data_IF_675557243211
#
_entry.id   IF_675557243211
#
_cell.length_a   1.000
_cell.length_b   1.000
_cell.length_c   1.000
_cell.angle_alpha   90.00
_cell.angle_beta   90.00
_cell.angle_gamma   90.00
#
_symmetry.space_group_name_H-M   'P 1'
#
loop_
_entity.id
_entity.type
_entity.pdbx_description
1 polymer ?
#
# COMPACT_ATOMS: atom_id res chain seq x y z
N UNK A 1 3.08 -3.35 12.44
CA UNK A 1 3.64 -4.15 10.90
C UNK A 1 2.68 -3.08 9.76
N UNK A 2 3.22 -1.55 9.27
CA UNK A 2 1.98 -0.59 9.19
C UNK A 2 1.26 -0.06 9.69
N UNK A 3 2.13 0.51 11.64
CA UNK A 3 0.69 1.31 12.44
C UNK A 3 0.43 2.67 11.34
N UNK A 4 -0.34 3.24 11.62
CA UNK A 4 -0.89 4.41 10.80
C UNK A 4 -1.42 4.57 9.42
N UNK A 5 -1.37 3.27 9.10
CA UNK A 5 -1.62 3.31 7.49
C UNK A 5 -3.29 2.97 7.48
N UNK A 6 -4.38 3.46 6.49
CA UNK A 6 -5.20 2.86 6.27
C UNK A 6 -5.39 1.38 5.42
N UNK A 7 -6.25 0.56 5.74
CA UNK A 7 -6.42 -0.49 5.07
C UNK A 7 -7.92 -0.41 4.06
N UNK A 8 -7.74 -0.69 2.87
CA UNK A 8 -9.54 -0.26 1.90
C UNK A 8 -9.09 -1.43 1.07
N UNK A 9 -10.46 -2.08 0.60
CA UNK A 9 -10.80 -2.78 -0.40
C UNK A 9 -11.79 -1.92 -1.23
N UNK A 10 -10.96 -1.22 -2.49
CA UNK A 10 -11.69 -0.33 -3.59
C UNK A 10 -11.96 -1.09 -4.64
N UNK A 11 -13.57 -1.39 -4.80
CA UNK A 11 -13.76 -1.43 -6.28
C UNK A 11 -13.68 -0.78 -7.28
N UNK A 12 -13.01 -1.58 -8.65
CA UNK A 12 -12.47 -0.57 -9.76
C UNK A 12 -13.61 -1.23 -10.80
N UNK A 13 -14.85 -1.50 -10.34
CA UNK A 13 -15.62 -2.40 -11.43
C UNK A 13 -15.50 -3.70 -11.83
N UNK A 14 -14.36 -4.24 -12.64
CA UNK A 14 -14.29 -5.11 -13.36
C UNK A 14 -12.95 -6.27 -12.26
N UNK A 15 -12.39 -5.27 -10.77
CA UNK A 15 -11.85 -6.17 -10.05
C UNK A 15 -12.38 -5.25 -8.46
N UNK A 16 -11.70 -5.81 -7.42
CA UNK A 16 -11.50 -5.38 -6.40
C UNK A 16 -9.84 -5.24 -5.48
N UNK A 17 -9.52 -4.44 -5.38
CA UNK A 17 -8.18 -3.75 -4.98
C UNK A 17 -7.98 -3.67 -3.65
N UNK A 18 -7.38 -4.39 -2.80
CA UNK A 18 -6.71 -4.44 -1.39
C UNK A 18 -5.45 -3.59 -1.78
N UNK A 19 -5.67 -2.53 -0.79
CA UNK A 19 -4.40 -1.66 -0.74
C UNK A 19 -4.61 -0.84 0.87
N UNK A 20 -3.45 -0.97 0.97
CA UNK A 20 -2.88 -0.05 2.37
C UNK A 20 -2.49 1.64 2.42
N UNK A 21 -2.81 2.89 2.54
CA UNK A 21 -2.25 4.19 2.20
C UNK A 21 -2.44 4.98 3.58
N UNK A 22 -1.00 5.70 3.68
CA UNK A 22 -0.87 6.97 4.90
C UNK A 22 0.32 7.32 4.51
N UNK A 23 0.30 8.78 5.52
CA UNK A 23 1.09 9.72 5.22
C UNK A 23 0.47 11.31 4.06
N UNK A 24 1.40 12.14 4.29
CA UNK A 24 0.53 13.73 3.88
C UNK A 24 1.89 14.16 2.52
N UNK A 25 2.49 13.10 1.85
CA UNK A 25 3.06 13.79 1.24
C UNK A 25 2.27 13.25 -0.64
N UNK A 26 3.54 14.07 -1.74
CA UNK A 26 2.84 13.23 -2.70
C UNK A 26 2.58 12.04 -2.58
N UNK A 27 1.44 11.66 -3.96
CA UNK A 27 1.00 10.03 -3.71
C UNK A 27 2.29 9.87 -4.88
N UNK A 28 2.22 7.83 -3.99
CA UNK A 28 2.90 7.11 -4.76
C UNK A 28 2.08 5.37 -4.79
N UNK A 29 2.56 5.13 -5.76
CA UNK A 29 1.67 3.71 -6.18
C UNK A 29 2.91 2.53 -5.87
N UNK A 30 2.69 2.07 -5.12
CA UNK A 30 3.68 0.65 -4.98
C UNK A 30 2.47 -0.73 -4.86
N UNK A 31 3.75 -1.32 -6.66
CA UNK A 31 2.65 -2.37 -6.86
C UNK A 31 3.61 -3.83 -6.75
N UNK A 32 3.65 -4.96 -6.02
CA UNK A 32 3.98 -6.11 -5.96
C UNK A 32 4.08 -7.02 -7.70
N UNK A 33 4.73 -7.75 -7.64
CA UNK A 33 5.62 -8.89 -9.00
C UNK A 33 4.80 -10.24 -8.33
N UNK A 34 4.93 -10.98 -8.82
CA UNK A 34 4.73 -12.60 -8.60
C UNK A 34 6.07 -13.31 -8.32
N UNK A 35 6.42 -14.23 -7.56
CA UNK A 35 5.20 -14.94 -6.69
C UNK A 35 5.27 -14.35 -4.79
N UNK A 36 5.26 -12.76 -5.25
CA UNK A 36 5.31 -12.44 -4.12
C UNK A 36 4.10 -11.08 -3.48
N UNK A 37 3.83 -11.15 -2.08
CA UNK A 37 2.98 -9.92 -1.83
C UNK A 37 3.24 -8.94 -1.84
N UNK A 38 2.02 -8.10 -1.05
CA UNK A 38 2.18 -6.66 -0.66
C UNK A 38 3.37 -6.71 0.46
N UNK A 39 3.46 -7.52 0.89
CA UNK A 39 4.83 -7.59 2.33
C UNK A 39 6.15 -7.19 1.72
N UNK A 40 6.49 -7.05 0.22
CA UNK A 40 8.22 -6.64 -0.30
C UNK A 40 8.16 -5.32 0.10
N UNK A 41 7.28 -4.19 0.43
CA UNK A 41 7.43 -3.31 0.23
C UNK A 41 7.78 -3.00 1.69
N UNK A 42 7.40 -3.42 2.76
CA UNK A 42 7.52 -3.14 4.21
C UNK A 42 8.82 -1.85 4.59
N UNK A 43 9.76 -2.32 4.20
CA UNK A 43 11.19 -1.59 4.57
C UNK A 43 10.95 0.29 3.74
N UNK A 44 10.08 0.66 2.97
CA UNK A 44 9.66 1.57 2.04
C UNK A 44 8.74 2.36 2.89
N UNK A 45 7.46 1.40 3.51
CA UNK A 45 6.28 2.25 4.19
C UNK A 45 6.70 3.00 5.06
N UNK A 46 7.94 2.83 6.04
CA UNK A 46 8.33 3.33 7.59
C UNK A 46 8.89 4.12 7.02
N UNK A 47 9.29 4.43 6.06
CA UNK A 47 10.22 5.71 5.45
C UNK A 47 9.12 7.08 5.05
N UNK A 48 7.94 6.75 4.50
CA UNK A 48 7.29 7.54 4.20
C UNK A 48 6.70 8.42 5.25
N UNK A 49 6.73 7.82 6.25
CA UNK A 49 6.32 8.92 7.71
C UNK A 49 6.51 10.11 7.93
N UNK A 50 7.74 10.62 7.37
CA UNK A 50 8.43 11.30 8.28
C UNK A 50 8.41 12.94 6.62
#
# INVERSE_FOLDING_TARGET
>A
MFEGFEIAQIDVGEASVFVRFGGDGPPVVLLHGHPHTSETWHELGDGCQG
#
